data_IF_245647099188
#
_entry.id   IF_245647099188
#
_cell.length_a   1.000
_cell.length_b   1.000
_cell.length_c   1.000
_cell.angle_alpha   90.00
_cell.angle_beta   90.00
_cell.angle_gamma   90.00
#
_symmetry.space_group_name_H-M   'P 1'
#
loop_
_entity.id
_entity.type
_entity.pdbx_description
1 polymer ?
#
# COMPACT_ATOMS: atom_id res chain seq x y z
N UNK A 1 5.66 -5.41 -13.41
CA UNK A 1 5.45 -5.50 -12.39
C UNK A 1 4.11 -5.83 -12.54
N UNK A 2 3.47 -6.57 -10.86
CA UNK A 2 2.11 -7.07 -10.75
C UNK A 2 0.96 -6.15 -11.08
N UNK A 3 0.26 -6.94 -11.64
CA UNK A 3 -1.09 -5.52 -12.36
C UNK A 3 -2.45 -5.67 -11.62
N UNK A 4 -2.53 -6.79 -10.85
CA UNK A 4 -3.92 -6.82 -10.30
C UNK A 4 -3.73 -7.07 -8.35
N UNK A 5 -2.37 -6.63 -8.13
CA UNK A 5 -2.47 -5.90 -7.04
C UNK A 5 -2.06 -4.54 -6.60
N UNK A 6 -2.62 -4.10 -5.24
CA UNK A 6 -2.19 -2.81 -4.57
C UNK A 6 -0.77 -2.97 -4.18
N UNK A 7 -0.15 -1.34 -4.72
CA UNK A 7 1.20 -1.02 -4.40
C UNK A 7 1.49 -0.33 -3.14
N UNK A 8 1.24 0.17 -1.97
CA UNK A 8 1.05 1.12 -1.31
C UNK A 8 2.45 1.79 -0.92
N UNK A 9 2.63 2.95 -1.49
CA UNK A 9 4.01 3.63 -1.01
C UNK A 9 3.84 4.29 0.21
N UNK A 10 4.28 3.67 1.29
CA UNK A 10 3.81 3.46 2.85
C UNK A 10 4.96 5.03 3.36
N UNK A 11 4.44 5.85 3.57
CA UNK A 11 5.82 6.97 3.79
C UNK A 11 4.79 8.24 3.59
N UNK A 12 5.54 9.26 3.27
CA UNK A 12 5.33 10.58 3.01
C UNK A 12 4.26 10.66 1.52
N UNK A 13 3.95 11.78 0.87
CA UNK A 13 3.74 11.42 -0.54
C UNK A 13 4.73 11.30 -1.58
N UNK A 14 6.17 11.66 -1.90
CA UNK A 14 6.77 12.14 -2.21
C UNK A 14 7.31 10.74 -3.09
N UNK A 15 7.52 9.54 -2.44
CA UNK A 15 8.29 8.70 -3.54
C UNK A 15 7.00 8.31 -4.04
N UNK A 16 5.91 8.07 -4.07
CA UNK A 16 4.70 7.57 -5.07
C UNK A 16 4.76 8.21 -5.87
N UNK A 17 4.55 9.80 -5.70
CA UNK A 17 3.73 10.89 -6.72
C UNK A 17 5.18 11.11 -7.79
N UNK A 18 6.17 11.28 -7.44
CA UNK A 18 7.58 11.07 -8.35
C UNK A 18 7.48 9.71 -9.46
N UNK A 19 7.25 8.53 -8.62
CA UNK A 19 7.14 7.16 -9.44
C UNK A 19 5.83 6.74 -10.16
N UNK A 20 5.49 7.59 -9.66
CA UNK A 20 4.02 7.33 -10.58
C UNK A 20 3.61 7.47 -11.91
N UNK A 21 3.69 6.62 -12.71
CA UNK A 21 3.42 5.97 -14.04
C UNK A 21 4.49 6.19 -14.64
N UNK A 22 6.10 7.10 -14.37
CA UNK A 22 7.29 7.22 -14.76
C UNK A 22 7.99 6.15 -15.31
N UNK A 23 7.86 4.58 -15.68
CA UNK A 23 8.23 3.57 -15.97
C UNK A 23 7.34 2.83 -17.01
N UNK A 24 7.63 2.77 -18.36
CA UNK A 24 6.67 2.47 -19.26
C UNK A 24 6.63 0.87 -19.28
N UNK A 25 5.64 0.33 -18.20
CA UNK A 25 5.67 -0.89 -18.07
C UNK A 25 4.45 -1.37 -18.28
N UNK A 26 4.16 -1.89 -19.39
CA UNK A 26 3.28 -2.27 -20.45
C UNK A 26 2.17 -3.42 -19.72
N UNK A 27 0.80 -3.06 -19.73
CA UNK A 27 -0.20 -4.09 -19.13
C UNK A 27 -1.60 -4.13 -19.37
N UNK A 28 -2.28 -5.51 -19.83
CA UNK A 28 -3.44 -5.44 -20.22
C UNK A 28 -4.66 -5.32 -19.14
N UNK A 29 -5.64 -4.75 -18.58
CA UNK A 29 -6.87 -4.54 -17.78
C UNK A 29 -7.60 -2.75 -17.67
N UNK A 30 -8.56 -3.15 -16.46
CA UNK A 30 -9.10 -1.84 -16.41
C UNK A 30 -8.81 -1.20 -15.46
N UNK A 31 -8.03 -0.11 -15.42
CA UNK A 31 -7.51 0.55 -14.18
C UNK A 31 -8.35 1.03 -13.47
N UNK A 32 -7.84 0.83 -12.12
CA UNK A 32 -8.75 1.10 -10.89
C UNK A 32 -9.97 0.30 -10.68
N UNK A 33 -10.40 -0.85 -11.63
CA UNK A 33 -10.59 -2.24 -11.21
C UNK A 33 -10.15 -3.28 -10.84
N UNK A 34 -9.89 -3.85 -11.81
CA UNK A 34 -9.08 -5.38 -11.78
C UNK A 34 -7.37 -5.15 -11.87
N UNK A 35 -7.18 -4.03 -12.43
CA UNK A 35 -5.89 -3.55 -12.27
C UNK A 35 -4.93 -2.62 -12.04
N UNK A 36 -3.98 -2.04 -11.57
CA UNK A 36 -3.46 -0.95 -10.64
C UNK A 36 -2.76 -0.20 -11.20
N UNK A 37 -1.99 -0.30 -11.97
CA UNK A 37 0.08 -0.85 -12.44
C UNK A 37 -0.10 1.09 -12.45
N UNK A 38 -0.96 1.71 -12.70
CA UNK A 38 -0.44 3.32 -13.26
C UNK A 38 -1.81 4.26 -12.23
N UNK A 39 -1.41 3.53 -11.17
CA UNK A 39 -2.43 4.58 -9.91
C UNK A 39 -1.09 4.67 -8.90
N UNK A 40 -1.25 5.28 -7.81
CA UNK A 40 -0.45 5.68 -6.73
C UNK A 40 -1.55 5.75 -5.58
N UNK A 41 -1.03 4.39 -4.48
CA UNK A 41 -1.49 4.29 -3.67
C UNK A 41 -0.44 4.60 -2.52
N UNK A 42 -1.06 5.63 -1.58
CA UNK A 42 0.14 6.21 -0.25
C UNK A 42 -0.32 6.21 1.46
N UNK A 43 -0.18 6.38 1.90
CA UNK A 43 -0.32 6.24 3.10
C UNK A 43 -0.35 7.97 3.63
N UNK A 44 0.72 8.41 2.93
CA UNK A 44 0.48 10.39 2.78
C UNK A 44 0.63 10.36 4.22
N UNK A 45 2.11 10.22 4.83
CA UNK A 45 2.37 10.51 6.35
C UNK A 45 2.76 11.52 6.66
N UNK A 46 2.23 12.06 7.79
CA UNK A 46 1.73 13.79 8.40
C UNK A 46 2.68 13.86 9.51
N UNK A 47 2.92 15.07 9.75
CA UNK A 47 3.59 14.89 10.90
C UNK A 47 3.29 14.16 12.43
N UNK A 48 1.76 14.21 12.73
CA UNK A 48 1.37 13.12 13.68
C UNK A 48 1.59 11.63 13.61
N UNK A 49 2.03 10.89 11.94
CA UNK A 49 2.29 9.84 12.11
C UNK A 49 3.74 9.93 12.01
N UNK A 50 4.80 10.55 12.27
CA UNK A 50 6.09 10.36 12.37
C UNK A 50 6.21 10.55 13.94
N UNK A 51 5.43 10.98 14.57
CA UNK A 51 5.87 11.27 16.03
C UNK A 51 4.79 9.69 16.58
N UNK A 52 3.82 9.24 16.26
CA UNK A 52 3.14 8.12 16.93
C UNK A 52 2.91 7.05 16.20
N UNK A 53 3.86 6.48 15.10
CA UNK A 53 4.11 5.76 14.09
C UNK A 53 2.87 5.75 13.23
N UNK A 54 2.69 4.86 12.08
CA UNK A 54 1.66 4.96 10.80
C UNK A 54 1.28 3.44 11.08
N UNK A 55 1.87 2.25 12.23
CA UNK A 55 0.85 1.03 11.83
C UNK A 55 -0.67 1.21 11.99
N UNK A 56 -1.08 2.15 12.17
CA UNK A 56 -2.82 1.77 12.70
C UNK A 56 -3.22 2.38 11.86
N UNK A 57 -2.53 3.62 11.15
CA UNK A 57 -3.16 3.85 9.56
C UNK A 57 -2.91 3.56 8.87
N UNK A 58 -1.90 2.35 8.56
CA UNK A 58 -1.73 1.57 7.81
C UNK A 58 -2.92 0.15 7.55
N UNK A 59 -3.19 -0.40 8.72
CA UNK A 59 -4.30 -1.16 8.91
C UNK A 59 -5.55 -0.74 8.55
N UNK A 60 -5.73 0.76 8.57
CA UNK A 60 -7.08 1.71 8.54
C UNK A 60 -7.04 1.41 7.05
N UNK A 61 -5.63 1.79 6.45
CA UNK A 61 -5.66 2.05 4.84
C UNK A 61 -5.94 0.88 4.02
N UNK A 62 -5.30 -0.12 4.49
CA UNK A 62 -6.10 -1.88 4.18
C UNK A 62 -7.31 -1.97 4.03
N UNK A 63 -8.26 -1.46 5.06
CA UNK A 63 -9.71 -1.74 5.21
C UNK A 63 -10.57 -0.67 4.27
N UNK A 64 -10.01 0.52 3.86
CA UNK A 64 -10.12 0.96 2.74
C UNK A 64 -10.32 0.37 1.45
N UNK A 65 -8.98 -0.16 1.37
CA UNK A 65 -8.88 -0.44 0.02
C UNK A 65 -9.33 -1.70 -0.55
N UNK A 66 -9.78 -2.47 0.93
CA UNK A 66 -10.98 -3.59 0.75
C UNK A 66 -12.02 -3.35 0.29
N UNK A 67 -12.30 -2.07 0.72
CA UNK A 67 -13.70 -1.72 0.65
C UNK A 67 -13.92 -1.24 -0.97
N UNK A 68 -13.02 -0.49 -0.98
CA UNK A 68 -13.18 0.36 -2.72
C UNK A 68 -12.81 -0.10 -3.73
N UNK A 69 -11.29 -1.38 -3.53
CA UNK A 69 -11.22 -1.93 -4.49
C UNK A 69 -11.03 -3.52 -4.66
N UNK A 70 -12.09 -3.76 -4.47
CA UNK A 70 -12.84 -5.28 -4.30
C UNK A 70 -12.09 -6.43 -4.49
N UNK A 71 -11.48 -6.06 -5.81
CA UNK A 71 -11.57 -6.98 -7.06
C UNK A 71 -9.42 -6.75 -7.01
N UNK A 72 -9.07 -6.26 -6.28
CA UNK A 72 -7.51 -6.52 -6.09
C UNK A 72 -7.49 -7.98 -5.60
N UNK A 73 -5.92 -8.54 -6.10
CA UNK A 73 -5.98 -9.95 -5.97
C UNK A 73 -4.63 -9.82 -4.50
N UNK A 74 -4.67 -8.75 -4.07
CA UNK A 74 -3.62 -8.46 -2.76
C UNK A 74 -2.66 -7.22 -2.81
N UNK A 75 -1.95 -7.07 -1.63
CA UNK A 75 -1.44 -6.13 -0.69
C UNK A 75 0.11 -6.45 -0.84
N UNK A 76 0.50 -5.30 -1.59
CA UNK A 76 1.96 -4.86 -0.96
C UNK A 76 1.98 -3.74 -0.48
N UNK A 77 3.03 -3.63 0.68
CA UNK A 77 3.69 -2.65 1.28
C UNK A 77 4.75 -1.93 1.04
N UNK A 78 5.25 -0.71 0.74
CA UNK A 78 7.00 -0.57 0.37
C UNK A 78 7.11 0.61 0.75
N UNK A 79 7.72 0.13 1.83
CA UNK A 79 8.52 1.04 3.21
C UNK A 79 9.31 2.17 1.94
N UNK A 80 9.09 3.41 2.61
CA UNK A 80 9.52 4.61 2.50
C UNK A 80 10.62 4.46 3.44
N UNK A 81 11.55 5.76 3.57
CA UNK A 81 13.06 6.05 4.65
C UNK A 81 12.45 6.07 6.13
N UNK A 82 10.98 6.76 6.76
CA UNK A 82 10.68 6.91 7.69
C UNK A 82 10.50 5.84 8.72
N UNK A 83 9.89 4.72 7.78
CA UNK A 83 9.01 3.54 8.33
C UNK A 83 10.06 2.68 9.27
N UNK A 84 11.05 2.42 8.53
CA UNK A 84 12.34 1.72 9.27
C UNK A 84 13.08 2.76 10.27
N UNK A 85 12.82 4.37 10.04
CA UNK A 85 13.36 4.76 11.20
C UNK A 85 12.90 5.53 12.60
N UNK A 86 11.11 5.03 12.30
CA UNK A 86 10.32 5.19 13.73
C UNK A 86 10.07 3.94 14.37
N UNK A 87 10.47 2.88 13.73
CA UNK A 87 10.11 1.62 14.58
C UNK A 87 8.95 1.40 13.81
N UNK A 88 8.10 1.27 12.96
CA UNK A 88 6.92 0.59 12.88
C UNK A 88 6.83 -0.88 12.14
N UNK A 89 5.57 -1.31 12.40
CA UNK A 89 6.04 -3.36 12.78
C UNK A 89 4.95 -3.33 11.52
N UNK A 90 5.32 -3.42 9.89
CA UNK A 90 4.62 -3.84 8.72
C UNK A 90 4.20 -4.93 8.46
N UNK A 91 5.12 -5.89 9.22
CA UNK A 91 5.02 -7.19 9.09
C UNK A 91 3.54 -7.55 9.94
N UNK A 92 4.47 -7.11 11.23
CA UNK A 92 2.74 -7.16 12.10
C UNK A 92 1.34 -7.42 11.22
N UNK A 93 1.43 -5.61 10.97
CA UNK A 93 0.12 -5.64 10.68
C UNK A 93 -0.21 -6.30 9.31
N UNK A 94 0.56 -6.26 8.74
CA UNK A 94 0.52 -7.23 7.30
C UNK A 94 0.09 -8.80 7.61
N UNK A 95 0.51 -9.55 8.67
CA UNK A 95 0.00 -11.09 8.68
C UNK A 95 -1.34 -10.44 9.88
N UNK A 96 -1.59 -9.87 10.56
CA UNK A 96 -2.81 -9.26 11.11
C UNK A 96 -3.79 -9.29 10.20
N UNK A 97 -3.77 -8.70 8.85
CA UNK A 97 -4.59 -8.20 8.34
C UNK A 97 -4.67 -9.28 7.27
N UNK A 98 -4.22 -9.92 6.99
CA UNK A 98 -4.05 -11.55 6.04
C UNK A 98 -5.11 -11.83 7.01
N UNK A 99 -5.09 -12.28 8.04
CA UNK A 99 -5.78 -12.81 8.53
C UNK A 99 -7.21 -12.69 8.72
N UNK A 100 -7.49 -11.28 8.51
CA UNK A 100 -8.58 -10.36 8.86
C UNK A 100 -9.21 -10.83 7.45
N UNK A 101 -8.88 -11.05 6.44
CA UNK A 101 -9.19 -10.89 5.12
C UNK A 101 -9.13 -12.66 4.71
N UNK A 102 -9.34 -13.17 5.33
CA UNK A 102 -9.53 -14.79 5.14
C UNK A 102 -8.09 -15.39 4.17
N UNK A 103 -7.12 -14.64 4.24
CA UNK A 103 -5.83 -15.42 4.05
C UNK A 103 -5.44 -14.47 2.50
N UNK A 104 -5.94 -13.40 2.25
CA UNK A 104 -5.42 -12.53 1.31
C UNK A 104 -3.77 -12.69 1.62
N UNK A 105 -3.66 -12.26 0.81
CA UNK A 105 -1.79 -12.18 0.40
C UNK A 105 -1.70 -10.14 0.47
N UNK A 106 -0.84 -10.24 1.73
CA UNK A 106 -0.54 -9.10 2.00
C UNK A 106 1.59 -9.33 2.19
N UNK A 107 2.21 -8.60 1.44
CA UNK A 107 3.72 -8.23 1.53
C UNK A 107 4.10 -7.20 2.24
N UNK A 108 4.67 -7.11 3.15
CA UNK A 108 5.63 -5.91 3.94
C UNK A 108 6.36 -5.31 2.72
#
# INVERSE_FOLDING_TARGET
PIKDMIHISHGPVGCGQYSWAARRNYYIGTTGIDTFVTMQYTSDFQEKDIVFGGDKKLAKIMDEIQELFPLNNGITVQSECPIGLIGDDIEAVSKSKSKEYDGKTIVP
#
